data_IF_532239464583
#
_entry.id   IF_532239464583
#
_cell.length_a   1.000
_cell.length_b   1.000
_cell.length_c   1.000
_cell.angle_alpha   90.00
_cell.angle_beta   90.00
_cell.angle_gamma   90.00
#
_symmetry.space_group_name_H-M   'P 1'
#
loop_
_entity.id
_entity.type
_entity.pdbx_description
1 polymer ?
#
# COMPACT_ATOMS: atom_id res chain seq x y z
N UNK A 1 18.82 -2.63 2.23
CA UNK A 1 18.66 -1.54 0.31
C UNK A 1 17.25 -0.82 0.70
N UNK A 2 18.07 0.24 -0.05
CA UNK A 2 17.05 1.42 -0.02
C UNK A 2 17.02 1.44 -1.75
N UNK A 3 15.66 1.45 -2.18
CA UNK A 3 15.20 1.49 -3.72
C UNK A 3 13.97 2.06 -4.27
N UNK A 4 13.33 2.31 -5.00
CA UNK A 4 12.02 3.20 -5.49
C UNK A 4 12.21 3.68 -6.71
N UNK A 5 11.10 4.38 -6.83
CA UNK A 5 10.64 5.39 -7.83
C UNK A 5 11.66 6.83 -8.10
N UNK A 6 12.44 7.06 -9.30
CA UNK A 6 13.00 7.96 -9.46
C UNK A 6 12.20 8.85 -10.23
N UNK A 7 12.67 10.81 -10.67
CA UNK A 7 12.12 11.68 -11.05
C UNK A 7 12.06 11.10 -12.67
N UNK A 8 12.29 10.08 -13.07
CA UNK A 8 12.15 9.60 -14.61
C UNK A 8 10.46 8.25 -14.52
N UNK A 9 11.32 8.27 -13.11
CA UNK A 9 9.62 6.73 -13.19
C UNK A 9 8.34 7.50 -12.80
N UNK A 10 8.58 8.63 -12.10
CA UNK A 10 7.55 9.16 -11.20
C UNK A 10 7.44 10.84 -11.30
N UNK A 11 6.60 11.19 -11.96
CA UNK A 11 6.59 13.14 -11.85
C UNK A 11 5.15 13.38 -12.47
N UNK A 12 4.90 14.93 -11.66
CA UNK A 12 3.62 15.66 -12.10
C UNK A 12 3.27 15.53 -13.25
N UNK A 13 4.13 15.78 -14.07
CA UNK A 13 4.33 16.25 -15.92
C UNK A 13 3.73 15.07 -16.67
N UNK A 14 4.37 13.96 -16.06
CA UNK A 14 3.54 12.94 -16.99
C UNK A 14 2.79 11.87 -16.42
N UNK A 15 2.61 10.88 -17.23
CA UNK A 15 1.83 9.66 -16.79
C UNK A 15 2.64 9.06 -16.85
N UNK A 16 2.42 7.73 -15.82
CA UNK A 16 3.73 6.42 -15.70
C UNK A 16 2.72 6.02 -16.67
N UNK A 17 3.67 4.79 -17.67
CA UNK A 17 3.01 3.61 -18.66
C UNK A 17 2.85 2.59 -17.89
N UNK A 18 3.82 2.30 -17.01
CA UNK A 18 3.38 0.47 -15.84
C UNK A 18 3.85 1.19 -14.70
N UNK A 19 4.05 -0.20 -13.64
CA UNK A 19 3.96 -0.27 -12.49
C UNK A 19 5.55 -0.54 -12.27
N UNK A 20 6.70 -0.84 -12.96
CA UNK A 20 7.63 -0.49 -12.86
C UNK A 20 8.93 0.19 -12.43
N UNK A 21 9.71 -0.51 -11.17
CA UNK A 21 10.36 0.41 -10.90
C UNK A 21 12.16 0.18 -11.59
N UNK A 22 12.90 1.39 -11.52
CA UNK A 22 13.96 1.07 -12.49
C UNK A 22 14.32 -0.14 -12.48
N UNK A 23 15.00 -1.31 -13.71
CA UNK A 23 15.27 -2.38 -13.81
C UNK A 23 16.64 -2.75 -12.83
N UNK A 24 17.92 -1.64 -12.73
CA UNK A 24 18.63 -1.84 -11.68
C UNK A 24 18.29 -1.99 -10.30
N UNK A 25 17.52 -1.24 -9.66
CA UNK A 25 16.96 -1.69 -8.35
C UNK A 25 16.49 -3.06 -8.01
N UNK A 26 15.69 -3.35 -8.87
CA UNK A 26 15.24 -4.79 -8.89
C UNK A 26 16.51 -5.84 -8.57
N UNK A 27 17.59 -5.77 -9.44
CA UNK A 27 18.38 -6.32 -9.40
C UNK A 27 19.31 -6.01 -8.74
N UNK A 28 19.32 -4.84 -7.74
CA UNK A 28 20.26 -4.97 -6.85
C UNK A 28 19.60 -5.51 -5.56
N UNK A 29 18.03 -5.64 -5.17
CA UNK A 29 17.97 -6.19 -4.13
C UNK A 29 17.58 -7.71 -4.60
N UNK A 30 17.66 -7.67 -5.65
CA UNK A 30 17.75 -9.77 -5.56
C UNK A 30 18.88 -10.25 -5.61
N UNK A 31 20.39 -9.33 -5.99
CA UNK A 31 21.40 -9.80 -5.87
C UNK A 31 22.04 -9.98 -4.36
N UNK A 32 21.44 -8.49 -3.41
CA UNK A 32 21.55 -8.44 -2.35
C UNK A 32 21.01 -9.88 -1.10
N UNK A 33 19.59 -9.92 -1.41
CA UNK A 33 18.97 -10.64 -1.17
C UNK A 33 19.12 -12.19 -1.10
N UNK A 34 19.83 -12.50 -2.30
CA UNK A 34 20.80 -13.76 -2.37
C UNK A 34 21.58 -13.92 -1.87
N UNK A 35 22.60 -12.67 -1.64
CA UNK A 35 23.68 -13.14 -0.58
C UNK A 35 23.66 -12.96 0.63
N UNK A 36 22.22 -12.18 0.83
CA UNK A 36 21.82 -12.28 2.46
C UNK A 36 20.35 -12.54 2.79
N UNK A 37 20.28 -13.54 3.60
CA UNK A 37 18.66 -13.90 3.83
C UNK A 37 18.05 -12.89 4.60
N UNK A 38 18.48 -11.83 5.06
CA UNK A 38 18.20 -10.96 5.92
C UNK A 38 17.88 -9.46 5.64
N UNK A 39 17.82 -9.49 4.57
CA UNK A 39 17.78 -8.35 3.96
C UNK A 39 16.48 -7.82 3.56
N UNK A 40 16.38 -6.37 4.34
CA UNK A 40 15.19 -5.68 4.43
C UNK A 40 15.18 -4.72 3.02
N UNK A 41 14.16 -4.32 2.61
CA UNK A 41 13.74 -3.02 1.44
C UNK A 41 13.39 -1.88 2.38
N UNK A 42 13.85 -0.89 1.77
CA UNK A 42 12.95 0.55 2.63
C UNK A 42 12.76 0.84 0.83
N UNK A 43 10.98 0.45 0.72
CA UNK A 43 11.09 1.40 -0.77
C UNK A 43 10.26 2.46 -1.03
N UNK A 44 10.61 3.98 -1.55
CA UNK A 44 10.49 4.78 -1.57
C UNK A 44 9.52 5.46 -3.20
N UNK A 45 8.40 5.79 -2.98
CA UNK A 45 7.73 6.11 -4.28
C UNK A 45 6.41 6.19 -3.99
N UNK A 46 5.70 7.33 -4.56
CA UNK A 46 4.39 7.92 -4.39
C UNK A 46 3.11 7.17 -4.97
N UNK A 47 3.60 6.13 -5.44
CA UNK A 47 2.58 5.22 -6.53
C UNK A 47 2.71 3.59 -6.17
N UNK A 48 1.75 2.95 -6.57
CA UNK A 48 1.79 1.44 -6.52
C UNK A 48 3.23 1.21 -7.78
N UNK A 49 4.19 -0.05 -7.24
CA UNK A 49 5.53 -0.56 -7.69
C UNK A 49 5.40 -1.78 -7.61
N UNK A 50 5.63 -2.50 -8.91
CA UNK A 50 5.77 -3.65 -9.28
C UNK A 50 6.77 -4.60 -8.38
N UNK A 51 6.93 -5.45 -7.48
CA UNK A 51 7.71 -5.90 -6.93
C UNK A 51 7.92 -7.84 -7.03
N UNK A 52 8.71 -7.93 -8.12
CA UNK A 52 9.53 -9.38 -8.24
C UNK A 52 9.79 -10.31 -7.43
N UNK A 53 10.85 -9.08 -7.04
CA UNK A 53 11.67 -10.05 -5.27
C UNK A 53 11.32 -10.03 -4.46
N UNK A 54 10.23 -9.94 -3.96
CA UNK A 54 9.21 -9.57 -2.86
C UNK A 54 9.43 -11.05 -2.06
N UNK A 55 9.58 -11.76 -2.36
CA UNK A 55 9.73 -13.44 -1.71
C UNK A 55 10.75 -13.62 -1.51
N UNK A 56 12.04 -13.03 -1.33
CA UNK A 56 13.41 -13.22 -1.47
C UNK A 56 13.88 -12.25 -0.35
N UNK A 57 12.93 -10.48 -0.02
CA UNK A 57 13.09 -10.42 0.96
C UNK A 57 12.71 -10.29 2.12
N UNK A 58 13.60 -10.14 3.43
CA UNK A 58 12.75 -10.65 4.85
C UNK A 58 11.75 -9.74 5.11
N UNK A 59 12.28 -8.44 5.40
CA UNK A 59 10.78 -7.48 5.42
C UNK A 59 10.77 -6.20 4.23
N UNK A 60 9.71 -5.53 3.93
CA UNK A 60 9.52 -4.57 3.33
C UNK A 60 8.79 -3.70 4.39
N UNK A 61 9.92 -2.24 4.09
CA UNK A 61 9.04 -0.80 4.55
C UNK A 61 8.91 -0.22 3.67
N UNK A 62 7.85 -0.07 3.05
CA UNK A 62 7.25 1.04 2.12
C UNK A 62 6.87 2.47 2.85
N UNK A 63 7.97 3.63 2.39
CA UNK A 63 8.15 4.89 3.49
C UNK A 63 7.38 5.59 2.35
N UNK A 64 6.77 5.29 1.20
CA UNK A 64 6.00 6.95 0.57
C UNK A 64 7.09 7.53 -0.10
N UNK A 65 6.42 8.44 0.05
CA UNK A 65 6.91 9.98 -0.55
C UNK A 65 7.49 10.75 1.18
N UNK A 66 8.34 10.44 1.58
CA UNK A 66 8.45 11.33 3.07
C UNK A 66 8.87 11.95 3.65
N UNK A 67 8.97 13.26 2.51
CA UNK A 67 9.20 14.63 3.01
C UNK A 67 11.01 14.89 3.43
N UNK A 68 10.83 15.91 4.34
CA UNK A 68 12.23 15.58 4.74
C UNK A 68 12.60 15.42 5.94
N UNK A 69 12.01 14.47 6.80
CA UNK A 69 11.97 14.07 7.87
C UNK A 69 11.82 12.68 7.86
N UNK A 70 12.01 11.71 6.41
CA UNK A 70 11.77 10.52 6.20
C UNK A 70 13.08 9.52 6.73
N UNK A 71 14.19 10.33 6.23
CA UNK A 71 15.76 8.94 7.05
C UNK A 71 15.13 8.99 8.14
N UNK A 72 15.34 10.21 9.11
CA UNK A 72 14.66 9.73 10.73
C UNK A 72 13.52 9.07 10.85
N UNK A 73 12.39 8.94 10.26
CA UNK A 73 11.61 8.61 10.44
C UNK A 73 11.44 6.63 10.10
N UNK A 74 12.19 6.41 9.12
CA UNK A 74 12.81 5.32 8.58
C UNK A 74 13.76 4.64 9.25
N UNK A 75 14.58 5.33 9.62
CA UNK A 75 15.78 4.67 11.12
C UNK A 75 15.49 4.58 12.38
N UNK A 76 14.40 5.27 12.84
CA UNK A 76 13.47 4.97 14.09
C UNK A 76 12.45 3.82 13.95
N UNK A 77 11.43 3.23 13.36
CA UNK A 77 11.03 2.04 12.76
C UNK A 77 11.45 0.90 12.57
N UNK A 78 13.08 1.45 11.80
CA UNK A 78 13.71 0.01 11.71
C UNK A 78 14.55 -0.28 12.85
N UNK A 79 15.40 0.84 13.67
CA UNK A 79 15.55 0.36 14.79
C UNK A 79 14.70 -0.10 16.17
N UNK A 80 13.10 -0.23 15.55
CA UNK A 80 12.19 -0.76 16.73
C UNK A 80 11.64 0.77 17.66
N UNK A 81 12.35 2.14 17.53
CA UNK A 81 11.90 3.11 18.51
C UNK A 81 10.35 3.46 18.23
N UNK A 82 10.38 3.04 17.04
CA UNK A 82 8.67 3.46 16.59
C UNK A 82 7.74 1.97 16.47
N UNK A 83 6.62 2.00 16.62
CA UNK A 83 5.79 1.00 15.75
C UNK A 83 5.47 1.48 14.77
N UNK A 84 5.68 0.77 13.51
CA UNK A 84 4.76 0.88 12.65
C UNK A 84 3.24 1.01 12.57
N UNK A 85 2.45 2.17 12.02
CA UNK A 85 1.23 1.71 12.17
C UNK A 85 0.53 1.89 11.20
N UNK A 86 1.02 2.77 9.55
CA UNK A 86 0.24 2.95 8.58
C UNK A 86 0.28 1.37 7.39
N UNK A 87 -1.00 2.23 6.66
CA UNK A 87 -1.38 0.86 5.67
C UNK A 87 -1.47 1.62 4.48
N UNK A 88 -1.83 0.79 3.65
CA UNK A 88 -1.44 0.97 2.33
C UNK A 88 -2.90 1.90 1.74
N UNK A 89 -2.54 3.02 1.52
CA UNK A 89 -3.74 3.54 0.58
C UNK A 89 -4.33 3.36 -0.61
N UNK A 90 -3.78 2.28 -1.29
CA UNK A 90 -4.10 1.89 -2.43
C UNK A 90 -3.98 0.21 -2.39
N UNK A 91 -4.62 -0.45 -3.41
CA UNK A 91 -4.33 -1.87 -3.91
C UNK A 91 -2.98 -1.82 -4.76
N UNK A 92 -2.58 -2.42 -4.00
CA UNK A 92 -0.71 -2.97 -4.99
C UNK A 92 -1.29 -4.57 -6.04
N UNK A 93 -1.79 -4.38 -7.44
CA UNK A 93 -1.96 -5.36 -7.87
C UNK A 93 -1.04 -6.44 -8.48
N UNK A 94 -0.63 -7.66 -8.77
CA UNK A 94 -0.02 -8.80 -9.10
C UNK A 94 0.94 -8.42 -10.02
N UNK A 95 -0.05 -7.87 -11.04
CA UNK A 95 0.76 -7.14 -12.47
C UNK A 95 -0.04 -6.17 -13.15
N UNK A 96 0.33 -5.19 -13.99
CA UNK A 96 0.01 -3.87 -14.49
C UNK A 96 -1.41 -4.20 -15.43
N UNK A 97 -1.75 -5.63 -15.65
CA UNK A 97 -2.69 -6.21 -16.34
C UNK A 97 -4.05 -6.04 -15.62
N UNK A 98 -3.55 -6.15 -14.41
CA UNK A 98 -4.77 -6.53 -13.63
C UNK A 98 -5.33 -4.99 -12.96
N UNK A 99 -5.08 -3.69 -13.16
CA UNK A 99 -5.68 -2.75 -12.94
C UNK A 99 -7.04 -2.41 -14.08
N UNK A 100 -7.50 -1.87 -13.08
CA UNK A 100 -9.20 -1.64 -13.59
C UNK A 100 -9.05 -0.84 -14.51
N UNK A 101 -7.91 -0.11 -15.01
CA UNK A 101 -7.77 0.94 -16.15
C UNK A 101 -7.01 0.53 -16.74
N UNK A 102 -6.15 -0.63 -17.23
CA UNK A 102 -5.79 -1.19 -18.08
C UNK A 102 -6.45 -1.39 -19.30
N UNK A 103 -5.59 -0.17 -20.22
CA UNK A 103 -5.83 -0.55 -21.96
C UNK A 103 -6.74 0.87 -22.28
N UNK A 104 -6.93 1.93 -20.74
CA UNK A 104 -7.98 2.95 -20.73
C UNK A 104 -6.90 3.56 -20.46
N UNK A 105 -6.03 3.88 -19.66
CA UNK A 105 -5.41 4.33 -18.95
C UNK A 105 -3.66 4.92 -19.74
N UNK A 106 -3.25 5.89 -20.01
CA UNK A 106 -4.13 7.73 -20.13
C UNK A 106 -5.10 7.85 -21.18
N UNK A 107 -5.99 8.17 -20.77
CA UNK A 107 -7.67 8.21 -22.38
C UNK A 107 -6.73 8.79 -23.73
N UNK A 108 -7.62 8.54 -24.37
CA UNK A 108 -7.48 9.12 -25.67
C UNK A 108 -7.42 11.00 -25.48
N UNK A 109 -6.48 11.52 -26.27
CA UNK A 109 -6.28 12.66 -26.56
C UNK A 109 -7.91 13.89 -26.52
N UNK A 110 -8.71 13.35 -27.33
CA UNK A 110 -10.17 13.65 -26.73
C UNK A 110 -11.58 13.25 -25.95
N UNK A 111 -11.26 12.45 -25.56
CA UNK A 111 -11.92 11.57 -24.70
C UNK A 111 -11.07 10.62 -23.73
N UNK A 112 -11.67 10.86 -22.56
CA UNK A 112 -11.29 10.09 -21.59
C UNK A 112 -12.65 9.49 -20.93
N UNK A 113 -12.45 7.61 -20.77
CA UNK A 113 -13.56 7.01 -20.70
C UNK A 113 -13.26 6.14 -19.31
N UNK A 114 -14.48 6.77 -18.31
CA UNK A 114 -14.05 6.04 -16.98
C UNK A 114 -14.80 4.77 -16.85
N UNK A 115 -14.55 3.35 -17.64
CA UNK A 115 -15.27 2.02 -17.75
C UNK A 115 -15.11 2.02 -16.39
N UNK A 116 -14.38 1.56 -15.22
CA UNK A 116 -14.36 1.17 -14.11
C UNK A 116 -15.81 2.02 -13.59
N UNK A 117 -16.01 2.49 -13.79
CA UNK A 117 -17.24 3.25 -12.79
C UNK A 117 -17.25 3.54 -11.61
N UNK A 118 -18.36 2.94 -10.80
CA UNK A 118 -18.10 2.78 -9.00
C UNK A 118 -17.16 2.08 -8.70
N UNK A 119 -16.40 0.84 -9.56
CA UNK A 119 -15.60 0.05 -9.17
C UNK A 119 -14.12 0.81 -9.05
N UNK A 120 -13.78 1.61 -8.62
CA UNK A 120 -12.90 2.20 -8.37
C UNK A 120 -11.68 1.90 -7.33
N UNK A 121 -10.67 1.29 -7.23
CA UNK A 121 -9.75 0.90 -6.45
C UNK A 121 -9.33 -0.45 -5.84
N UNK A 122 -10.04 -0.78 -4.56
CA UNK A 122 -10.11 -1.92 -4.00
C UNK A 122 -11.33 -2.26 -4.03
N UNK A 123 -12.82 -1.60 -4.34
CA UNK A 123 -13.74 -2.27 -5.13
C UNK A 123 -13.86 -2.69 -5.84
N UNK A 124 -13.08 -2.45 -7.09
CA UNK A 124 -12.79 -3.36 -8.18
C UNK A 124 -12.26 -4.84 -7.92
N UNK A 125 -11.29 -4.58 -7.15
CA UNK A 125 -10.15 -6.13 -6.66
C UNK A 125 -11.63 -6.84 -6.04
N UNK A 126 -12.12 -6.43 -5.05
CA UNK A 126 -13.07 -6.73 -3.63
C UNK A 126 -14.44 -7.92 -4.75
N UNK A 127 -14.86 -6.94 -5.57
CA UNK A 127 -16.03 -7.03 -6.30
C UNK A 127 -15.78 -8.37 -7.35
N UNK A 128 -14.39 -8.30 -7.73
CA UNK A 128 -13.71 -9.18 -8.86
C UNK A 128 -13.24 -10.67 -8.37
N UNK A 129 -13.27 -10.69 -6.75
CA UNK A 129 -12.30 -11.12 -6.22
C UNK A 129 -11.02 -11.60 -7.14
N UNK A 130 -10.30 -10.74 -7.30
CA UNK A 130 -8.93 -10.36 -8.08
C UNK A 130 -7.97 -10.26 -7.31
N UNK A 131 -6.83 -11.71 -7.35
CA UNK A 131 -5.73 -11.71 -6.05
C UNK A 131 -5.07 -10.33 -6.42
N UNK A 132 -4.32 -10.05 -5.15
CA UNK A 132 -3.73 -9.28 -5.19
C UNK A 132 -2.57 -8.91 -4.13
N UNK A 133 -0.92 -8.38 -4.30
CA UNK A 133 -0.60 -8.13 -3.76
C UNK A 133 -0.24 -7.53 -2.08
N UNK A 134 -0.75 -6.67 -2.30
CA UNK A 134 -1.29 -6.25 -0.90
C UNK A 134 -2.58 -4.82 -1.46
N UNK A 135 -3.34 -6.14 -0.42
CA UNK A 135 -5.15 -4.95 -0.59
C UNK A 135 -4.96 -3.51 0.05
N UNK A 136 -5.89 -2.60 -0.13
CA UNK A 136 -6.62 -1.51 0.45
C UNK A 136 -6.17 -1.57 2.03
N UNK A 137 -5.52 -0.92 2.57
CA UNK A 137 -5.50 -0.90 4.22
C UNK A 137 -4.66 -2.02 4.51
N UNK A 138 -3.62 -2.56 3.93
CA UNK A 138 -2.71 -3.71 4.74
C UNK A 138 -1.54 -2.71 5.51
N UNK A 139 -0.89 -3.21 6.41
CA UNK A 139 -0.02 -2.65 6.63
C UNK A 139 0.35 -3.91 8.12
N UNK A 140 1.52 -4.31 8.51
CA UNK A 140 1.73 -5.09 9.50
C UNK A 140 2.31 -4.14 10.89
N UNK A 141 2.62 -4.15 11.82
CA UNK A 141 2.89 -3.65 13.14
C UNK A 141 3.95 -4.44 14.11
N UNK A 142 4.71 -3.91 14.65
CA UNK A 142 5.26 -5.07 16.04
C UNK A 142 4.67 -5.42 16.67
N UNK A 143 2.93 -4.93 16.98
CA UNK A 143 2.16 -5.55 17.96
C UNK A 143 0.66 -6.18 17.00
N UNK A 144 0.12 -6.62 17.74
CA UNK A 144 -0.98 -7.22 17.26
C UNK A 144 -2.50 -6.55 18.03
N UNK A 145 -3.79 -6.28 17.41
CA UNK A 145 -4.94 -5.50 17.59
C UNK A 145 -6.19 -6.84 17.51
N UNK A 146 -6.72 -6.46 18.27
CA UNK A 146 -8.43 -7.34 18.23
C UNK A 146 -9.26 -6.23 18.39
N UNK A 147 -10.02 -6.51 17.40
CA UNK A 147 -11.54 -5.90 17.07
C UNK A 147 -12.89 -6.91 17.93
N UNK A 148 -13.33 -5.77 18.13
CA UNK A 148 -14.62 -6.48 19.32
C UNK A 148 -15.48 -5.41 19.37
N UNK A 149 -17.04 -6.35 19.86
CA UNK A 149 -18.11 -5.57 19.96
C UNK A 149 -18.23 -4.12 18.68
N UNK A 150 -18.27 -5.17 17.58
CA UNK A 150 -18.89 -3.93 16.46
C UNK A 150 -20.71 -3.42 17.14
N UNK A 151 -21.11 -2.40 17.29
CA UNK A 151 -22.38 -2.56 17.16
C UNK A 151 -22.79 -0.98 15.55
N UNK A 152 -23.72 -0.56 15.84
CA UNK A 152 -24.27 0.20 14.49
C UNK A 152 -25.67 0.36 15.73
N UNK A 153 -25.95 2.05 15.41
CA UNK A 153 -26.81 2.51 16.05
C UNK A 153 -28.30 2.17 15.87
N UNK A 154 -28.27 1.89 14.02
CA UNK A 154 -29.63 1.50 13.64
C UNK A 154 -28.99 0.44 12.80
N UNK A 155 -29.93 -0.55 12.55
CA UNK A 155 -29.82 -1.47 11.40
C UNK A 155 -30.63 -0.93 9.75
N UNK A 156 -31.30 0.04 9.86
CA UNK A 156 -32.55 0.79 8.79
C UNK A 156 -32.41 2.53 9.43
N UNK A 157 -31.28 2.79 7.78
CA UNK A 157 -31.42 4.12 8.26
C UNK A 157 -32.09 4.88 7.00
N UNK A 158 -32.47 6.04 6.56
CA UNK A 158 -32.40 7.00 5.42
C UNK A 158 -31.00 7.18 5.08
N UNK A 159 -30.70 8.12 3.93
CA UNK A 159 -29.70 8.87 2.84
C UNK A 159 -29.28 10.15 4.08
N UNK A 160 -30.44 10.69 4.40
CA UNK A 160 -29.83 11.75 5.42
C UNK A 160 -30.08 11.46 7.14
N UNK A 161 -29.83 10.51 7.41
CA UNK A 161 -29.52 9.92 8.93
C UNK A 161 -28.17 9.29 9.00
N UNK A 162 -27.86 10.09 10.02
CA UNK A 162 -26.48 9.45 10.88
C UNK A 162 -26.51 8.15 10.90
N UNK A 163 -25.39 7.46 11.37
CA UNK A 163 -24.85 5.85 11.92
C UNK A 163 -23.91 6.39 12.44
N UNK A 164 -24.26 6.04 13.78
CA UNK A 164 -22.94 5.34 14.56
C UNK A 164 -22.45 4.02 14.71
N UNK A 165 -21.03 4.29 13.98
CA UNK A 165 -20.39 3.03 14.51
C UNK A 165 -19.34 2.73 15.62
N UNK A 166 -20.26 1.62 16.11
CA UNK A 166 -19.14 1.90 17.70
C UNK A 166 -18.54 0.17 17.79
N UNK A 167 -17.30 0.21 18.14
CA UNK A 167 -16.75 -0.84 18.38
C UNK A 167 -15.30 -1.09 19.21
N UNK A 168 -14.61 -2.16 19.50
CA UNK A 168 -13.44 -1.63 20.69
C UNK A 168 -12.15 -2.22 19.92
N UNK A 169 -11.13 -1.25 19.93
CA UNK A 169 -9.54 -1.78 19.61
C UNK A 169 -8.98 -1.97 20.38
N UNK A 170 -8.09 -3.38 21.33
CA UNK A 170 -7.56 -3.70 22.27
C UNK A 170 -5.92 -4.12 21.16
N UNK A 171 -5.24 -3.51 21.96
CA UNK A 171 -3.47 -3.98 21.79
C UNK A 171 -3.55 -5.14 22.73
N UNK A 172 -3.29 -6.20 21.60
CA UNK A 172 -2.82 -7.66 22.01
C UNK A 172 -1.70 -8.11 22.27
N UNK A 173 -0.60 -7.16 21.78
CA UNK A 173 0.88 -7.73 21.88
C UNK A 173 1.31 -6.63 22.83
N UNK A 174 3.20 -6.99 22.72
CA UNK A 174 3.79 -6.61 23.94
C UNK A 174 4.30 -5.04 23.75
N UNK A 175 3.74 -4.44 22.55
CA UNK A 175 4.99 -2.95 22.14
C UNK A 175 3.65 -2.11 21.90
N UNK A 176 3.50 -0.94 22.24
CA UNK A 176 2.80 0.13 22.19
C UNK A 176 2.33 0.63 20.65
N UNK A 177 1.49 0.30 20.12
CA UNK A 177 1.29 0.57 19.06
C UNK A 177 -0.20 1.58 18.78
N UNK A 178 -0.11 1.89 17.70
CA UNK A 178 -1.48 2.60 16.81
C UNK A 178 -1.94 1.73 15.35
N UNK A 179 -3.40 1.82 16.00
CA UNK A 179 -4.16 0.81 14.51
C UNK A 179 -5.32 2.21 14.06
N UNK A 180 -5.13 1.65 12.64
CA UNK A 180 -6.56 2.66 11.67
C UNK A 180 -7.68 1.36 11.85
N UNK A 181 -9.13 2.30 12.08
CA UNK A 181 -10.17 1.80 11.68
C UNK A 181 -10.99 2.54 11.18
N UNK A 182 -11.15 1.61 9.76
CA UNK A 182 -11.70 1.60 8.98
C UNK A 182 -13.09 0.88 8.46
#
# INVERSE_FOLDING_TARGET
VFAGLTEEFEGEGYDRANIEMPANHNQLIEQVAAANPNTVVVLAGGSVIHMPWLNSAKALLNSGLSGQAGGKAVARILTGAVCPSGKTSETYPLSFEDNPTYGNYPGQPVVSEHKESVYIGYRYYDTAEKEVQFPFGYGLSYTTFEYSDLELSSSNIKDTDDLTVTFKIKNTGDVDGAEIAE
#
